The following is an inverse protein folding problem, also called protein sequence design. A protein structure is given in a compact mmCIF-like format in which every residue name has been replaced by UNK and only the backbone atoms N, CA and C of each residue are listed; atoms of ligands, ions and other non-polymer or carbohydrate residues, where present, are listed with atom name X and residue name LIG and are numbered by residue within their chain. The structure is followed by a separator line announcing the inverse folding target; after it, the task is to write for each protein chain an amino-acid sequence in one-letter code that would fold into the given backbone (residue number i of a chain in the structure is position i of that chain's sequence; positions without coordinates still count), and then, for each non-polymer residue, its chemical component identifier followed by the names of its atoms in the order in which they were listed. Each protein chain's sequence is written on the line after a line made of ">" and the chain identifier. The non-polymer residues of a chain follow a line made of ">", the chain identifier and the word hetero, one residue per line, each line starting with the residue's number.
data_IF_854256513435
#
_entry.id   IF_854256513435
#
_cell.length_a   1.000
_cell.length_b   1.000
_cell.length_c   1.000
_cell.angle_alpha   90.00
_cell.angle_beta   90.00
_cell.angle_gamma   90.00
#
_symmetry.space_group_name_H-M   'P 1'
#
loop_
_entity.id
_entity.type
_entity.pdbx_description
1 polymer ?
#
# COMPACT_ATOMS: atom_id res chain seq x y z
N UNK A 1 -12.85 31.19 -21.02
CA UNK A 1 -12.02 29.37 -20.74
C UNK A 1 -12.82 29.47 -19.50
N UNK A 2 -13.49 27.89 -19.44
CA UNK A 2 -14.07 27.41 -18.26
C UNK A 2 -12.48 26.80 -17.87
N UNK A 3 -12.48 26.75 -16.44
CA UNK A 3 -10.96 26.26 -15.59
C UNK A 3 -10.68 24.68 -16.05
N UNK A 4 -9.78 24.34 -17.19
CA UNK A 4 -9.51 23.13 -16.86
C UNK A 4 -9.89 21.96 -15.60
N UNK A 5 -10.27 21.09 -15.62
CA UNK A 5 -10.65 20.45 -14.96
C UNK A 5 -9.02 20.14 -13.93
N UNK A 6 -8.88 20.60 -12.54
CA UNK A 6 -7.74 20.10 -11.93
C UNK A 6 -6.82 18.64 -12.32
N UNK A 7 -5.94 18.19 -12.51
CA UNK A 7 -5.71 17.13 -12.76
C UNK A 7 -6.17 16.48 -11.17
N UNK A 8 -6.27 15.10 -11.26
CA UNK A 8 -6.61 14.33 -9.71
C UNK A 8 -5.13 14.41 -9.25
N UNK A 9 -5.39 14.13 -7.74
CA UNK A 9 -4.51 13.82 -7.17
C UNK A 9 -4.15 12.75 -6.64
N UNK A 10 -2.98 11.92 -6.81
CA UNK A 10 -2.74 10.37 -6.49
C UNK A 10 -1.98 9.78 -5.32
N UNK A 11 -2.99 9.15 -4.36
CA UNK A 11 -2.33 8.27 -3.30
C UNK A 11 -1.86 6.81 -3.46
N UNK A 12 -0.26 6.73 -3.28
CA UNK A 12 0.26 5.65 -3.32
C UNK A 12 -0.19 4.93 -2.21
N UNK A 13 -0.42 3.60 -2.43
CA UNK A 13 0.66 2.51 -1.40
C UNK A 13 1.99 1.93 -1.59
N UNK A 14 2.34 1.91 -0.80
CA UNK A 14 4.62 1.38 -1.20
C UNK A 14 4.51 -0.16 -1.53
N UNK A 15 3.94 -0.82 -0.46
CA UNK A 15 4.16 -2.40 -0.60
C UNK A 15 3.83 -3.07 -1.53
N UNK A 16 4.09 -3.49 -2.71
CA UNK A 16 3.68 -4.09 -3.55
C UNK A 16 3.38 -3.06 -4.48
N UNK A 17 2.91 -2.04 -4.38
CA UNK A 17 2.65 -0.75 -5.33
C UNK A 17 3.49 -0.29 -5.92
N UNK A 18 4.82 0.23 -5.05
CA UNK A 18 5.85 1.08 -5.34
C UNK A 18 7.13 0.27 -5.26
N UNK A 19 6.97 -0.25 -4.51
CA UNK A 19 8.34 -1.50 -3.95
C UNK A 19 7.82 -2.93 -3.74
N UNK A 20 8.99 -3.75 -4.28
CA UNK A 20 8.53 -5.52 -4.03
C UNK A 20 8.80 -5.77 -2.61
N UNK A 21 7.80 -6.15 -2.15
CA UNK A 21 8.10 -6.31 -0.74
C UNK A 21 7.28 -7.16 -0.05
N UNK A 22 6.19 -7.54 -0.81
CA UNK A 22 4.81 -8.57 -0.23
C UNK A 22 4.94 -9.51 0.08
N UNK A 23 6.29 -10.99 -0.69
CA UNK A 23 6.24 -11.59 -0.27
C UNK A 23 7.30 -11.55 0.76
N UNK A 24 8.45 -10.79 0.98
CA UNK A 24 8.95 -10.58 2.10
C UNK A 24 7.99 -10.24 3.46
N UNK A 25 7.38 -9.52 3.35
CA UNK A 25 6.53 -9.65 4.83
C UNK A 25 5.63 -10.97 5.15
N UNK A 26 5.29 -11.84 3.76
CA UNK A 26 4.48 -13.09 4.36
C UNK A 26 5.24 -13.86 4.45
N UNK A 27 6.77 -13.95 3.95
CA UNK A 27 8.01 -14.92 4.79
C UNK A 27 8.36 -14.59 6.26
N UNK A 28 8.64 -12.98 7.05
CA UNK A 28 8.36 -12.53 7.81
C UNK A 28 7.44 -12.73 8.95
N UNK A 29 5.84 -12.79 8.74
CA UNK A 29 5.08 -13.17 9.30
C UNK A 29 4.80 -14.47 9.68
N UNK A 30 5.62 -15.20 8.30
CA UNK A 30 5.45 -16.80 8.44
C UNK A 30 6.61 -17.34 9.70
N UNK A 31 7.25 -16.70 9.53
CA UNK A 31 8.63 -16.46 11.13
C UNK A 31 8.06 -16.61 11.94
N UNK A 32 7.32 -15.40 12.27
CA UNK A 32 7.14 -14.51 13.61
C UNK A 32 5.47 -15.74 14.24
N UNK A 33 4.96 -16.38 13.23
CA UNK A 33 3.96 -17.05 13.62
C UNK A 33 4.90 -18.39 14.17
N UNK A 34 5.59 -18.98 13.44
CA UNK A 34 5.88 -20.26 13.68
C UNK A 34 7.12 -20.00 14.94
N UNK A 35 7.74 -19.11 15.14
CA UNK A 35 8.20 -18.74 16.49
C UNK A 35 7.30 -18.95 17.44
N UNK A 36 6.08 -19.14 17.18
CA UNK A 36 4.64 -19.04 18.60
C UNK A 36 4.08 -20.52 18.70
N UNK A 37 4.80 -21.03 17.45
CA UNK A 37 4.13 -22.92 17.21
C UNK A 37 3.09 -22.50 16.36
N UNK A 38 2.81 -21.44 15.89
CA UNK A 38 1.62 -21.60 14.71
C UNK A 38 2.25 -21.63 13.46
N UNK A 39 1.44 -22.65 12.81
CA UNK A 39 2.05 -22.79 11.34
C UNK A 39 0.49 -22.60 10.73
N UNK A 40 0.48 -21.64 9.91
CA UNK A 40 -0.57 -21.27 8.77
C UNK A 40 -0.08 -21.44 6.92
N UNK A 41 -0.79 -21.94 5.87
CA UNK A 41 -0.24 -21.36 4.80
C UNK A 41 0.04 -20.58 4.44
N UNK A 42 1.05 -20.17 3.56
CA UNK A 42 1.46 -18.76 3.41
C UNK A 42 0.42 -17.81 2.53
N UNK A 43 -0.71 -18.78 1.97
CA UNK A 43 -1.58 -17.45 0.88
C UNK A 43 -2.60 -17.25 2.39
N UNK A 44 -2.75 -17.72 3.46
CA UNK A 44 -3.19 -16.87 4.18
C UNK A 44 -3.05 -15.66 5.02
N UNK A 45 -1.50 -15.58 4.99
CA UNK A 45 -1.02 -14.64 5.17
C UNK A 45 -0.84 -13.43 4.35
N UNK A 46 -0.63 -13.77 2.82
CA UNK A 46 -0.28 -13.22 1.36
C UNK A 46 -2.02 -12.38 2.09
N UNK A 47 -2.84 -13.30 2.04
CA UNK A 47 -4.68 -12.86 1.82
C UNK A 47 -4.66 -11.07 2.74
N UNK A 48 -3.22 -10.97 3.45
CA UNK A 48 -3.39 -10.41 4.72
C UNK A 48 -2.66 -8.92 4.57
N UNK A 49 -1.78 -8.86 3.99
CA UNK A 49 -0.83 -8.03 3.48
C UNK A 49 -1.57 -6.45 2.92
N UNK A 50 -0.76 -5.61 3.42
CA UNK A 50 -1.94 -4.29 3.37
C UNK A 50 -2.78 -3.86 4.76
N UNK A 51 -2.80 -5.65 5.68
CA UNK A 51 -3.39 -4.72 6.95
C UNK A 51 -2.86 -4.06 7.66
N UNK A 52 -2.95 -3.58 9.09
CA UNK A 52 -1.85 -3.66 10.30
C UNK A 52 -1.46 -5.12 10.80
N UNK A 53 -0.32 -5.37 11.02
CA UNK A 53 -0.03 -6.23 11.90
C UNK A 53 -1.03 -6.96 13.31
N UNK A 54 -1.34 -6.00 13.28
CA UNK A 54 -2.60 -6.61 15.02
C UNK A 54 -4.03 -7.14 13.83
N UNK A 55 -4.00 -6.62 13.12
CA UNK A 55 -5.44 -6.71 12.45
C UNK A 55 -5.03 -8.12 11.81
N UNK A 56 -3.95 -8.56 10.66
CA UNK A 56 -3.42 -9.56 10.23
C UNK A 56 -3.30 -10.54 11.67
N UNK A 57 -3.26 -10.59 12.33
CA UNK A 57 -2.94 -11.55 13.55
C UNK A 57 -4.37 -11.80 14.29
N UNK A 58 -5.26 -11.33 14.67
CA UNK A 58 -6.53 -10.81 14.93
C UNK A 58 -7.16 -11.49 13.74
N UNK A 59 -7.59 -11.58 12.52
CA UNK A 59 -7.98 -12.11 11.83
C UNK A 59 -7.26 -13.75 11.70
N UNK A 60 -6.14 -13.95 11.76
CA UNK A 60 -5.19 -15.29 11.57
C UNK A 60 -5.70 -16.15 13.04
N UNK A 61 -5.60 -15.77 13.86
CA UNK A 61 -6.19 -16.00 15.07
C UNK A 61 -7.97 -16.37 15.50
N UNK A 62 -8.52 -15.50 14.74
CA UNK A 62 -9.83 -16.04 14.57
C UNK A 62 -10.43 -17.11 13.68
N UNK A 63 -9.25 -16.98 12.34
CA UNK A 63 -9.48 -18.56 11.56
C UNK A 63 -8.81 -19.93 12.01
N UNK A 64 -8.04 -19.51 12.40
CA UNK A 64 -6.97 -21.05 13.15
C UNK A 64 -7.87 -21.55 14.74
N UNK A 65 -8.77 -20.85 14.86
CA UNK A 65 -9.65 -20.54 16.17
C UNK A 65 -8.57 -20.86 17.50
N UNK A 66 -7.28 -19.94 17.47
CA UNK A 66 -6.04 -20.07 18.27
C UNK A 66 -6.68 -19.37 19.72
N UNK A 67 -6.91 -20.16 20.53
CA UNK A 67 -7.34 -19.77 22.02
C UNK A 67 -6.36 -19.04 22.77
N UNK A 68 -5.27 -18.75 22.59
CA UNK A 68 -3.76 -18.73 23.28
C UNK A 68 -4.00 -17.48 23.40
N UNK A 69 -3.25 -16.87 24.63
CA UNK A 69 -3.61 -15.23 24.70
C UNK A 69 -1.65 -15.09 24.35
N UNK A 70 -1.31 -14.45 23.13
CA UNK A 70 -0.28 -14.27 22.35
C UNK A 70 -0.13 -12.89 22.50
N UNK A 71 1.33 -12.56 22.62
CA UNK A 71 1.87 -11.54 22.60
C UNK A 71 1.61 -10.07 20.98
N UNK A 72 0.79 -9.62 20.96
CA UNK A 72 1.35 -9.41 19.69
C UNK A 72 2.10 -8.37 19.15
N UNK A 73 2.75 -7.21 20.28
CA UNK A 73 3.64 -6.91 19.89
C UNK A 73 4.75 -7.61 19.78
N UNK A 74 5.30 -8.85 20.14
CA UNK A 74 6.13 -9.62 20.35
C UNK A 74 6.17 -9.96 19.10
N UNK A 75 5.09 -10.24 18.36
CA UNK A 75 5.45 -10.95 17.45
C UNK A 75 5.73 -9.83 16.06
N UNK A 76 4.99 -8.97 16.17
CA UNK A 76 5.37 -7.56 15.35
C UNK A 76 6.40 -7.11 15.12
N UNK A 77 7.35 -7.23 17.03
CA UNK A 77 8.86 -7.24 16.28
C UNK A 77 9.49 -8.03 16.07
N UNK A 78 8.98 -9.44 16.01
CA UNK A 78 9.52 -10.80 15.36
C UNK A 78 9.28 -10.21 14.32
N UNK A 79 8.24 -10.03 13.55
CA UNK A 79 8.09 -9.85 11.88
C UNK A 79 9.07 -8.61 11.48
N UNK A 80 9.24 -7.62 12.21
CA UNK A 80 10.19 -6.69 11.95
C UNK A 80 11.83 -6.65 11.74
N UNK A 81 12.24 -7.75 12.84
CA UNK A 81 13.16 -8.31 12.49
C UNK A 81 13.42 -9.18 11.49
N UNK A 82 12.58 -9.99 11.26
CA UNK A 82 12.83 -10.59 10.43
C UNK A 82 12.43 -10.17 8.63
N UNK A 83 11.65 -9.04 8.38
CA UNK A 83 11.58 -8.56 7.41
C UNK A 83 13.00 -7.45 7.63
N UNK A 84 13.56 -6.87 8.20
CA UNK A 84 14.89 -6.57 7.86
C UNK A 84 15.93 -7.34 7.16
N UNK A 85 16.08 -8.35 7.58
CA UNK A 85 16.88 -9.35 7.04
C UNK A 85 16.78 -9.62 6.29
N UNK A 86 15.50 -9.92 5.49
CA UNK A 86 15.01 -10.17 4.35
C UNK A 86 14.65 -8.96 3.38
N UNK A 87 14.44 -8.09 3.69
CA UNK A 87 14.63 -6.63 2.73
C UNK A 87 15.52 -5.92 2.89
N UNK A 88 17.30 -6.45 3.03
CA UNK A 88 18.45 -5.89 3.05
C UNK A 88 18.32 -5.29 1.37
N UNK A 89 18.09 -5.70 0.12
CA UNK A 89 17.93 -5.55 -1.15
C UNK A 89 16.45 -5.56 -1.66
N UNK A 90 15.93 -3.67 -1.38
CA UNK A 90 14.69 -3.47 -1.62
C UNK A 90 14.40 -3.00 -2.92
N UNK A 91 14.10 -3.80 -4.22
CA UNK A 91 13.57 -3.88 -5.34
C UNK A 91 12.91 -3.06 -5.76
N UNK A 92 12.74 -1.39 -6.08
CA UNK A 92 11.53 -0.92 -6.91
C UNK A 92 10.97 -1.41 -7.69
N UNK A 93 9.60 -1.47 -7.99
CA UNK A 93 8.86 -1.93 -8.99
C UNK A 93 9.34 -1.47 -10.54
N UNK A 94 8.92 -2.38 -11.61
CA UNK A 94 9.07 -1.81 -12.61
C UNK A 94 8.36 0.11 -13.17
N UNK A 95 8.93 0.90 -13.20
CA UNK A 95 8.26 2.28 -13.49
C UNK A 95 7.70 3.07 -12.50
N UNK A 96 8.19 2.91 -11.27
CA UNK A 96 8.16 3.62 -10.29
C UNK A 96 8.21 5.16 -10.08
N UNK A 97 9.91 4.72 -10.34
CA UNK A 97 10.44 6.43 -10.25
C UNK A 97 10.02 6.92 -11.37
N UNK A 98 9.63 6.49 -12.70
CA UNK A 98 9.44 7.09 -14.04
C UNK A 98 8.10 7.80 -13.61
N UNK A 99 7.31 6.68 -12.42
CA UNK A 99 5.62 7.51 -12.68
C UNK A 99 5.94 8.75 -11.48
N UNK A 100 6.63 8.45 -10.49
CA UNK A 100 6.51 9.51 -9.54
C UNK A 100 6.94 10.63 -10.28
N UNK A 101 7.93 10.61 -11.07
CA UNK A 101 9.15 12.00 -11.79
C UNK A 101 7.77 12.46 -12.35
N UNK A 102 7.22 11.40 -13.54
CA UNK A 102 6.38 12.23 -14.48
C UNK A 102 4.88 12.52 -14.05
N UNK A 103 4.70 12.66 -12.95
CA UNK A 103 3.90 13.03 -12.07
C UNK A 103 3.93 14.79 -11.48
N UNK A 104 5.42 14.44 -11.10
CA UNK A 104 5.50 16.01 -10.52
C UNK A 104 6.04 16.86 -11.66
N UNK A 105 6.67 16.34 -13.03
CA UNK A 105 6.97 17.09 -13.74
C UNK A 105 5.31 17.80 -14.44
N UNK A 106 4.34 16.75 -14.49
CA UNK A 106 2.53 17.46 -15.12
C UNK A 106 2.41 18.28 -13.63
N UNK A 107 3.17 18.55 -12.53
CA UNK A 107 2.74 19.09 -11.32
C UNK A 107 1.06 18.83 -10.99
N UNK A 108 0.89 17.21 -10.69
CA UNK A 108 0.19 16.38 -10.23
C UNK A 108 0.30 16.06 -9.07
N UNK A 109 -0.26 16.66 -8.00
CA UNK A 109 0.00 16.35 -6.43
C UNK A 109 -0.21 14.73 -6.43
N UNK A 110 1.07 14.56 -5.26
CA UNK A 110 0.80 12.89 -4.92
C UNK A 110 1.34 12.75 -3.79
N UNK A 111 0.94 11.66 -2.97
CA UNK A 111 1.51 11.28 -1.76
C UNK A 111 1.48 9.64 -1.76
N UNK A 112 2.41 9.24 -0.33
CA UNK A 112 2.33 7.62 -0.34
C UNK A 112 1.92 7.55 1.43
N UNK A 113 0.82 6.54 1.41
CA UNK A 113 0.12 6.43 2.67
C UNK A 113 0.15 4.71 2.76
N UNK A 114 1.03 4.61 3.63
CA UNK A 114 1.50 2.67 3.99
C UNK A 114 1.09 2.61 5.44
N UNK A 115 0.55 1.21 5.40
CA UNK A 115 0.30 0.80 6.99
C UNK A 115 1.68 0.16 7.54
N UNK A 116 2.63 0.29 6.96
CA UNK A 116 3.74 0.43 7.34
C UNK A 116 4.38 1.17 8.35
N UNK A 117 5.16 0.64 9.73
CA UNK A 117 5.63 1.61 10.48
C UNK A 117 6.40 2.89 9.74
N UNK A 118 6.90 4.12 10.47
CA UNK A 118 8.06 4.66 9.60
C UNK A 118 9.73 4.28 9.86
N UNK A 119 10.17 3.40 10.70
CA UNK A 119 11.21 3.69 10.59
C UNK A 119 11.91 2.40 9.57
N UNK A 120 10.78 1.42 8.72
CA UNK A 120 10.83 0.51 7.80
C UNK A 120 10.12 2.19 6.44
N UNK A 121 9.43 2.03 6.93
CA UNK A 121 9.23 3.25 5.55
C UNK A 121 10.16 4.04 4.96
N UNK A 122 10.84 4.41 5.97
CA UNK A 122 11.96 5.33 5.76
C UNK A 122 13.58 4.62 4.62
N UNK A 123 13.43 3.18 5.22
CA UNK A 123 13.91 2.68 4.53
C UNK A 123 13.92 2.13 2.74
N UNK A 124 12.49 1.79 3.23
CA UNK A 124 11.83 1.35 1.54
C UNK A 124 11.46 2.70 0.56
N UNK A 125 11.69 3.52 1.22
CA UNK A 125 11.23 4.80 -0.20
C UNK A 125 13.23 5.38 -0.25
N UNK A 126 14.23 4.99 0.32
CA UNK A 126 15.43 5.46 -0.33
C UNK A 126 15.45 4.62 -1.82
N UNK A 127 15.11 3.63 -2.82
CA UNK A 127 15.97 3.22 -3.20
C UNK A 127 14.82 4.16 -4.72
N UNK A 128 13.86 5.12 -4.39
CA UNK A 128 12.57 5.94 -5.18
C UNK A 128 13.68 7.11 -4.98
N UNK A 129 14.51 7.80 -4.97
CA UNK A 129 15.04 8.94 -4.81
C UNK A 129 13.65 9.83 -4.90
N UNK A 130 12.87 10.35 -3.91
CA UNK A 130 11.65 11.00 -3.58
C UNK A 130 12.36 12.19 -3.77
N UNK A 131 11.44 13.11 -4.10
CA UNK A 131 11.77 14.65 -3.46
C UNK A 131 11.25 15.28 -2.29
N UNK A 132 12.49 15.95 -1.61
CA UNK A 132 12.59 16.04 0.00
C UNK A 132 11.45 16.44 0.88
N UNK A 133 10.37 17.45 0.10
CA UNK A 133 8.90 17.60 0.04
C UNK A 133 7.94 16.37 -0.07
N UNK A 134 8.23 15.43 -0.18
CA UNK A 134 7.34 14.38 -0.87
C UNK A 134 6.28 13.88 0.88
N UNK A 135 5.22 13.89 0.54
CA UNK A 135 4.04 13.82 1.42
C UNK A 135 4.11 12.27 1.94
N UNK A 136 4.40 11.89 2.83
CA UNK A 136 4.49 10.75 3.58
C UNK A 136 3.46 10.53 4.46
N UNK A 137 2.79 9.17 4.82
CA UNK A 137 1.51 8.83 5.72
C UNK A 137 2.24 7.61 5.70
N UNK A 138 2.58 7.14 7.61
CA UNK A 138 2.64 5.73 7.91
C UNK A 138 1.73 5.23 8.52
N UNK A 139 1.57 4.10 9.33
CA UNK A 139 0.82 3.46 10.30
C UNK A 139 1.19 4.15 11.65
N UNK A 140 2.27 4.67 11.91
CA UNK A 140 2.34 5.36 13.07
C UNK A 140 1.56 6.55 12.92
N UNK A 141 1.11 7.41 12.00
CA UNK A 141 0.82 8.72 11.74
C UNK A 141 -0.91 8.55 11.53
N UNK A 142 -1.16 7.18 11.86
CA UNK A 142 -2.98 7.23 12.06
C UNK A 142 -3.61 6.12 13.29
N UNK A 143 -4.39 6.03 13.49
CA UNK A 143 -5.30 4.94 14.31
C UNK A 143 -6.04 3.55 13.77
N UNK A 144 -6.17 3.87 13.10
CA UNK A 144 -6.60 2.33 12.19
C UNK A 144 -6.17 2.30 10.47
N UNK A 145 -5.59 1.16 10.29
CA UNK A 145 -5.23 0.77 9.50
C UNK A 145 -6.02 0.13 8.09
N UNK A 146 -6.11 0.27 7.17
CA UNK A 146 -6.30 -0.53 6.01
C UNK A 146 -7.38 -1.80 6.83
N UNK A 147 -8.69 -2.08 6.27
CA UNK A 147 -9.55 -1.09 4.97
C UNK A 147 -10.00 -0.17 5.86
N UNK A 148 -9.64 0.33 7.09
CA UNK A 148 -9.98 2.07 7.38
C UNK A 148 -9.19 3.01 6.28
N UNK A 149 -10.03 4.43 5.91
CA UNK A 149 -9.52 5.24 5.06
C UNK A 149 -8.18 6.05 5.72
N UNK A 150 -8.06 6.16 7.20
CA UNK A 150 -6.96 6.80 7.52
C UNK A 150 -5.73 7.37 7.07
N UNK A 151 -5.40 6.16 6.65
CA UNK A 151 -3.75 6.74 5.90
C UNK A 151 -4.34 7.42 4.96
N UNK A 152 -4.96 7.35 4.07
CA UNK A 152 -5.75 8.12 2.32
C UNK A 152 -6.25 9.25 2.94
N UNK A 153 -6.51 9.44 4.16
CA UNK A 153 -7.64 10.91 4.88
C UNK A 153 -6.62 11.38 4.97
N UNK A 154 -5.65 11.02 5.65
CA UNK A 154 -4.30 11.64 6.25
C UNK A 154 -3.50 12.29 5.51
N UNK A 155 -2.74 11.40 4.17
CA UNK A 155 -2.41 11.86 3.30
C UNK A 155 -3.18 13.38 2.22
N UNK A 156 -4.20 12.96 2.03
CA UNK A 156 -5.06 13.81 1.13
C UNK A 156 -5.12 15.20 1.94
N UNK A 157 -5.87 15.20 3.58
CA UNK A 157 -5.39 16.31 4.16
C UNK A 157 -3.75 17.58 4.46
N UNK A 158 -3.04 16.49 4.27
CA UNK A 158 -1.62 16.82 3.78
C UNK A 158 -1.18 17.39 2.47
N UNK A 159 -1.81 16.74 1.38
CA UNK A 159 -2.18 17.74 0.65
C UNK A 159 -2.72 18.25 -0.40
N UNK A 160 -3.32 18.71 1.01
CA UNK A 160 -4.66 20.24 1.02
C UNK A 160 -5.68 19.51 -0.10
N UNK A 161 -6.27 18.54 -0.07
CA UNK A 161 -7.41 18.38 -1.19
C UNK A 161 -8.25 17.09 -0.55
N UNK A 162 -9.82 16.97 -0.98
CA UNK A 162 -10.55 16.14 -0.51
C UNK A 162 -10.48 14.60 -0.88
N UNK A 163 -10.48 13.74 -0.24
CA UNK A 163 -10.46 11.96 -0.49
C UNK A 163 -10.64 11.59 -1.43
N UNK A 164 -12.35 12.48 -1.99
CA UNK A 164 -13.07 11.98 -3.24
C UNK A 164 -12.35 12.49 -4.28
N UNK A 165 -11.45 13.17 -4.53
CA UNK A 165 -11.00 13.91 -5.50
C UNK A 165 -9.66 13.52 -5.98
N UNK A 166 -9.07 12.35 -5.08
CA UNK A 166 -8.22 11.76 -5.42
C UNK A 166 -8.45 10.14 -5.72
N UNK A 167 -7.63 9.94 -6.51
CA UNK A 167 -7.01 7.99 -7.31
C UNK A 167 -6.03 7.71 -6.07
N UNK A 168 -6.62 7.05 -5.41
CA UNK A 168 -5.60 5.65 -4.40
C UNK A 168 -5.45 4.73 -5.37
N UNK A 169 -3.86 4.21 -4.99
CA UNK A 169 -3.42 3.39 -5.92
C UNK A 169 -2.69 2.00 -5.48
N UNK A 170 -2.92 1.11 -5.04
CA UNK A 170 -2.81 -0.36 -4.42
C UNK A 170 -2.74 -1.58 -4.96
N UNK A 171 -1.89 -2.32 -4.35
CA UNK A 171 -2.07 -3.86 -4.95
C UNK A 171 -2.58 -4.73 -4.09
N UNK A 172 -3.81 -4.41 -3.34
CA UNK A 172 -4.43 -5.34 -2.21
C UNK A 172 -6.12 -4.80 -2.41
N UNK A 173 -6.92 -5.88 -2.50
CA UNK A 173 -8.23 -5.25 -1.77
C UNK A 173 -8.40 -4.53 -0.55
N UNK A 174 -7.43 -4.02 0.12
CA UNK A 174 -7.46 -3.42 1.30
C UNK A 174 -7.30 -1.84 0.77
N UNK A 175 -6.58 -1.47 -0.02
CA UNK A 175 -6.44 -0.72 -0.63
C UNK A 175 -8.30 0.04 -1.26
N UNK A 176 -8.58 -1.04 -2.02
CA UNK A 176 -9.51 -0.58 -2.53
C UNK A 176 -10.82 -0.26 -1.85
N UNK A 177 -10.84 -1.23 -0.99
CA UNK A 177 -11.97 -1.21 0.78
C UNK A 177 -11.52 -0.13 1.04
N UNK A 178 -10.45 1.05 1.28
CA UNK A 178 -10.39 2.23 1.82
C UNK A 178 -10.78 2.80 1.08
N UNK A 179 -10.42 3.16 -0.20
CA UNK A 179 -10.67 3.90 -1.54
C UNK A 179 -12.17 4.11 -1.02
N UNK A 180 -12.78 3.43 -1.37
CA UNK A 180 -14.53 2.98 -1.91
C UNK A 180 -15.69 3.41 -0.44
N UNK A 181 -14.59 3.14 0.88
CA UNK A 181 -15.54 3.85 2.07
C UNK A 181 -15.40 5.54 2.01
N UNK A 182 -14.88 6.49 1.24
CA UNK A 182 -14.43 7.82 1.18
C UNK A 182 -14.80 8.05 -0.30
N UNK A 183 -15.50 7.26 -1.06
CA UNK A 183 -15.50 7.39 -2.61
C UNK A 183 -13.95 8.32 -3.95
N UNK A 184 -13.52 7.48 -2.84
CA UNK A 184 -12.31 8.05 -3.78
C UNK A 184 -12.46 6.75 -4.98
N UNK A 185 -11.67 6.91 -6.11
CA UNK A 185 -10.99 6.06 -6.91
C UNK A 185 -10.17 5.15 -7.14
N UNK A 186 -10.21 3.76 -7.00
CA UNK A 186 -9.34 2.60 -6.43
C UNK A 186 -8.54 2.57 -7.97
N UNK A 187 -7.50 2.41 -8.07
CA UNK A 187 -6.72 1.89 -8.65
C UNK A 187 -5.75 0.61 -8.80
N UNK A 188 -5.93 -0.12 -8.94
CA UNK A 188 -5.29 -1.53 -8.83
C UNK A 188 -4.33 -1.65 -9.56
N UNK A 189 -2.84 -2.35 -8.94
CA UNK A 189 -1.66 -3.10 -9.21
C UNK A 189 -1.76 -4.76 -9.30
N UNK A 190 -1.64 -4.86 -9.88
CA UNK A 190 -1.35 -6.97 -9.69
C UNK A 190 -0.16 -7.02 -9.57
N UNK A 191 0.73 -6.36 -9.24
CA UNK A 191 2.11 -6.52 -8.61
C UNK A 191 2.13 -7.18 -6.81
N UNK A 192 0.98 -6.97 -6.42
CA UNK A 192 1.16 -7.26 -5.22
C UNK A 192 0.62 -8.78 -5.21
N UNK A 193 -0.07 -9.88 -6.58
CA UNK A 193 -0.43 -10.99 -6.28
C UNK A 193 -2.02 -11.38 -6.04
N UNK A 194 -2.66 -10.39 -6.41
CA UNK A 194 -4.37 -9.79 -6.55
C UNK A 194 -4.62 -10.31 -8.02
N UNK A 195 -5.78 -10.47 -8.22
CA UNK A 195 -5.97 -11.35 -9.56
C UNK A 195 -6.99 -9.77 -9.98
N UNK A 196 -6.86 -9.42 -11.16
CA UNK A 196 -7.82 -8.46 -11.81
C UNK A 196 -9.08 -8.39 -11.28
N UNK A 197 -9.74 -9.63 -11.25
CA UNK A 197 -11.50 -9.63 -11.03
C UNK A 197 -11.39 -9.43 -9.42
N UNK A 198 -10.29 -9.75 -8.42
CA UNK A 198 -10.43 -9.80 -7.21
C UNK A 198 -10.40 -8.22 -6.12
N UNK A 199 -9.66 -7.26 -7.63
CA UNK A 199 -9.58 -5.79 -7.23
C UNK A 199 -10.66 -5.13 -7.93
N UNK A 200 -11.06 -5.56 -8.56
CA UNK A 200 -12.50 -5.18 -9.43
C UNK A 200 -13.96 -5.21 -8.55
N UNK A 201 -13.90 -6.36 -8.30
CA UNK A 201 -14.74 -6.68 -7.10
C UNK A 201 -14.55 -5.94 -6.33
N UNK A 202 -13.71 -5.69 -5.41
CA UNK A 202 -13.17 -4.65 -4.32
C UNK A 202 -13.49 -3.16 -4.38
N UNK A 203 -13.60 -2.72 -5.48
CA UNK A 203 -14.18 -1.55 -6.37
C UNK A 203 -13.17 -0.95 -6.92
N UNK A 204 -12.30 -1.43 -7.67
CA UNK A 204 -10.74 -0.61 -8.71
C UNK A 204 -11.90 -0.53 -9.53
N UNK A 205 -11.06 0.98 -10.33
CA UNK A 205 -11.98 1.10 -11.65
C UNK A 205 -11.36 1.12 -12.66
N UNK A 206 -9.86 1.13 -12.33
CA UNK A 206 -8.80 0.36 -13.43
C UNK A 206 -7.95 -0.63 -12.56
N UNK A 207 -7.04 -1.22 -13.61
CA UNK A 207 -5.95 -2.42 -13.01
C UNK A 207 -5.18 -2.58 -13.93
N UNK A 208 -3.85 -2.05 -13.34
CA UNK A 208 -2.88 -2.15 -14.09
C UNK A 208 -1.71 -3.32 -13.94
N UNK A 209 -0.83 -3.87 -14.70
CA UNK A 209 0.08 -4.92 -14.25
C UNK A 209 0.95 -4.52 -13.09
N UNK A 210 1.45 -2.84 -13.35
CA UNK A 210 2.60 -2.62 -12.49
C UNK A 210 2.47 -1.10 -12.76
N UNK A 211 3.25 -0.46 -12.09
CA UNK A 211 3.72 0.95 -11.80
C UNK A 211 3.81 1.66 -13.74
N UNK A 212 4.87 0.44 -14.20
CA UNK A 212 4.89 0.96 -15.75
C UNK A 212 3.72 0.96 -16.18
N UNK A 213 3.07 -0.21 -16.58
CA UNK A 213 1.95 -0.12 -17.24
C UNK A 213 0.78 1.27 -16.79
N UNK A 214 0.87 0.97 -15.30
CA UNK A 214 0.25 2.31 -15.13
C UNK A 214 0.61 3.94 -15.66
N UNK A 215 1.81 3.80 -15.72
CA UNK A 215 1.95 4.84 -16.73
C UNK A 215 2.06 5.65 -18.07
N UNK A 216 2.19 3.90 -18.82
CA UNK A 216 1.80 4.03 -20.23
C UNK A 216 0.29 3.95 -20.55
N UNK A 217 -0.43 3.94 -19.70
CA UNK A 217 -2.30 4.16 -19.64
C UNK A 217 -2.37 5.30 -18.63
N UNK A 218 -1.27 6.05 -18.41
CA UNK A 218 -1.70 7.52 -17.79
C UNK A 218 -3.02 8.35 -17.49
N UNK A 219 -3.08 8.75 -19.26
CA UNK A 219 -3.83 9.77 -19.86
C UNK A 219 -5.65 8.88 -19.47
N UNK A 220 -5.52 7.78 -18.90
CA UNK A 220 -7.29 7.15 -18.77
C UNK A 220 -7.21 7.71 -17.04
N UNK A 221 -6.90 8.21 -16.70
CA UNK A 221 -6.76 8.98 -15.59
C UNK A 221 -6.78 10.53 -15.42
N UNK A 222 -6.68 10.84 -16.77
CA UNK A 222 -6.96 12.29 -16.80
C UNK A 222 -5.88 13.05 -16.60
N UNK A 223 -4.69 12.43 -16.43
CA UNK A 223 -3.00 13.04 -16.62
C UNK A 223 -2.59 12.95 -18.01
N UNK A 224 -1.81 14.11 -18.46
CA UNK A 224 -1.38 14.35 -19.67
C UNK A 224 -0.10 12.82 -19.72
N UNK A 225 0.00 12.43 -20.78
CA UNK A 225 0.81 11.13 -21.43
C UNK A 225 2.20 11.88 -21.30
N UNK A 226 3.12 11.33 -21.51
CA UNK A 226 4.01 11.49 -22.34
C UNK A 226 5.04 11.71 -22.74
#
# INVERSE_FOLDING_TARGET
>A
MPPQPANPSLLFDLDGTLVDTVYQHVAAWSAALRAEGIVVPAWMIHRRIGMSGSALLRQIFRETKTNRKLNVEKMESAHDRAFRQSSREVRVLPGSRELLRHLSRCRVRWAIATTGNREQTRRLLRPLSLPAKTVVVTGDDVEKAKPSPDVFLSAAERLGVPLEDCVVTGDSVWDMLAAGRKRALGVGLLSGGYSQAELEESGAFRVYADPADMLLHIEDLGIPGK
#
